data_IF_376269916666
#
_entry.id   IF_376269916666
#
_cell.length_a   1.000
_cell.length_b   1.000
_cell.length_c   1.000
_cell.angle_alpha   90.00
_cell.angle_beta   90.00
_cell.angle_gamma   90.00
#
_symmetry.space_group_name_H-M   'P 1'
#
loop_
_entity.id
_entity.type
_entity.pdbx_description
1 polymer ?
#
# COMPACT_ATOMS: atom_id res chain seq x y z
N UNK A 1 9.91 -2.78 22.39
CA UNK A 1 10.56 -3.72 21.50
C UNK A 1 9.96 -4.35 19.98
N UNK A 2 8.43 -3.94 19.71
CA UNK A 2 7.89 -4.14 18.35
C UNK A 2 8.43 -3.71 17.43
N UNK A 3 8.38 -4.20 15.90
CA UNK A 3 8.61 -3.62 15.05
C UNK A 3 7.02 -2.58 14.09
N UNK A 4 7.39 -1.91 13.56
CA UNK A 4 6.51 -1.09 13.37
C UNK A 4 4.72 -1.51 12.32
N UNK A 5 5.52 -2.87 11.69
CA UNK A 5 4.80 -3.52 10.89
C UNK A 5 3.76 -3.93 11.79
N UNK A 6 4.21 -4.59 13.13
CA UNK A 6 3.06 -5.46 14.13
C UNK A 6 2.52 -4.12 14.73
N UNK A 7 2.64 -3.29 14.94
CA UNK A 7 1.70 -1.74 15.67
C UNK A 7 0.82 -1.30 14.33
N UNK A 8 0.89 -1.17 12.99
CA UNK A 8 0.41 -1.08 12.41
C UNK A 8 -1.33 -2.21 12.13
N UNK A 9 -0.66 -3.02 11.96
CA UNK A 9 -1.93 -4.22 11.69
C UNK A 9 -1.97 -4.94 13.02
N UNK A 10 -1.98 -5.02 13.84
CA UNK A 10 -2.10 -5.40 15.28
C UNK A 10 -2.78 -4.69 16.24
N UNK A 11 -2.32 -3.31 16.61
CA UNK A 11 -2.87 -2.22 17.80
C UNK A 11 -3.43 -1.26 16.74
N UNK A 12 -3.06 -0.88 15.57
CA UNK A 12 -4.13 0.21 14.50
C UNK A 12 -4.89 -0.34 13.32
N UNK A 13 -4.52 -1.73 13.29
CA UNK A 13 -5.68 -2.31 12.76
C UNK A 13 -5.48 -1.90 11.25
N UNK A 14 -3.99 -1.36 10.28
CA UNK A 14 -4.21 -0.94 9.24
C UNK A 14 -3.59 -2.19 8.23
N UNK A 15 -4.84 -3.33 7.87
CA UNK A 15 -4.11 -4.43 6.77
C UNK A 15 -3.48 -3.78 5.48
N UNK A 16 -3.75 -3.08 5.02
CA UNK A 16 -3.06 -2.74 3.75
C UNK A 16 -1.02 -2.81 3.69
N UNK A 17 -1.15 -2.86 4.99
CA UNK A 17 0.38 -2.72 4.85
C UNK A 17 0.49 -4.52 5.11
N UNK A 18 1.77 -4.95 4.19
CA UNK A 18 1.39 -6.67 4.21
C UNK A 18 2.56 -6.67 4.68
N UNK A 19 2.80 -8.42 5.63
CA UNK A 19 4.14 -9.31 5.82
C UNK A 19 3.65 -10.07 4.87
N UNK A 20 4.91 -9.95 3.80
CA UNK A 20 5.36 -10.65 3.13
C UNK A 20 6.43 -11.55 3.09
N UNK A 21 7.79 -11.37 4.06
CA UNK A 21 8.89 -11.75 4.14
C UNK A 21 9.89 -11.68 5.55
N UNK A 22 9.24 -10.65 6.31
CA UNK A 22 10.08 -10.26 7.67
C UNK A 22 11.75 -10.35 7.38
N UNK A 23 12.10 -10.45 6.27
CA UNK A 23 13.26 -10.16 5.90
C UNK A 23 14.17 -8.87 5.00
N UNK A 24 13.15 -8.05 5.07
CA UNK A 24 13.40 -6.69 4.08
C UNK A 24 13.93 -6.82 2.59
N UNK A 25 13.17 -7.65 2.19
CA UNK A 25 13.52 -8.10 0.77
C UNK A 25 12.58 -8.03 0.02
N UNK A 26 10.81 -8.11 0.02
CA UNK A 26 9.97 -7.98 -0.48
C UNK A 26 9.14 -6.83 -0.91
N UNK A 27 9.39 -5.62 -0.02
CA UNK A 27 8.44 -4.53 0.24
C UNK A 27 7.15 -4.47 0.58
N UNK A 28 6.97 -5.53 0.31
CA UNK A 28 5.23 -5.64 0.69
C UNK A 28 4.49 -5.02 1.95
N UNK A 29 5.94 -4.95 2.98
CA UNK A 29 5.49 -3.92 4.08
C UNK A 29 5.81 -2.29 4.11
N UNK A 30 6.09 -1.78 2.83
CA UNK A 30 6.39 -0.10 2.85
C UNK A 30 5.23 0.54 3.63
N UNK A 31 5.74 1.82 4.11
CA UNK A 31 5.41 2.78 4.27
C UNK A 31 5.91 3.98 4.18
N UNK A 32 5.43 5.20 4.55
CA UNK A 32 5.78 6.33 3.68
C UNK A 32 6.10 7.17 5.51
N UNK A 33 7.56 7.74 6.18
CA UNK A 33 7.59 8.26 7.40
C UNK A 33 8.01 9.26 6.87
N UNK A 34 7.38 10.60 7.78
CA UNK A 34 8.19 11.38 7.44
C UNK A 34 8.47 12.06 5.64
N UNK A 35 7.42 11.42 4.73
CA UNK A 35 7.45 11.73 3.15
C UNK A 35 8.75 10.34 2.58
N UNK A 36 9.40 9.95 3.24
CA UNK A 36 10.70 9.07 3.06
C UNK A 36 9.93 7.50 2.99
N UNK A 37 9.71 6.30 2.16
CA UNK A 37 9.52 5.05 1.82
C UNK A 37 10.18 4.44 2.63
N UNK A 38 9.62 3.73 3.61
CA UNK A 38 10.53 2.85 4.68
C UNK A 38 9.86 1.15 4.91
N UNK A 39 10.68 0.08 4.79
CA UNK A 39 10.13 -1.24 5.54
C UNK A 39 9.61 -1.37 6.78
N UNK A 40 8.47 -1.01 7.10
CA UNK A 40 8.32 -1.22 8.20
C UNK A 40 8.40 -2.87 8.78
N UNK A 41 8.59 -3.53 8.29
CA UNK A 41 9.26 -5.05 9.18
C UNK A 41 10.95 -4.79 9.37
N UNK A 42 11.18 -3.91 9.49
CA UNK A 42 12.39 -3.30 9.58
C UNK A 42 12.75 -2.18 10.97
N UNK A 43 11.83 -1.43 11.13
CA UNK A 43 11.92 -0.18 11.70
C UNK A 43 11.01 -0.42 13.35
N UNK A 44 11.90 -0.50 14.30
CA UNK A 44 10.96 0.01 15.83
C UNK A 44 10.28 1.01 15.72
N UNK A 45 9.50 0.77 15.97
CA UNK A 45 7.76 1.18 16.38
C UNK A 45 8.54 2.79 17.57
N UNK A 46 9.35 2.51 18.38
CA UNK A 46 10.06 3.21 19.12
C UNK A 46 10.97 4.28 18.61
N UNK A 47 11.26 4.28 17.60
CA UNK A 47 12.40 5.02 16.67
C UNK A 47 11.49 6.15 15.72
N UNK A 48 9.97 6.04 15.59
CA UNK A 48 9.43 6.81 14.61
C UNK A 48 7.95 7.32 15.87
N UNK A 49 8.25 7.44 16.80
CA UNK A 49 7.33 8.09 17.44
C UNK A 49 7.50 10.31 17.29
N UNK A 50 6.26 10.15 17.45
CA UNK A 50 5.77 11.65 16.53
C UNK A 50 6.00 11.80 15.39
N UNK A 51 6.28 10.99 14.64
CA UNK A 51 6.62 10.64 13.02
C UNK A 51 5.08 10.78 12.29
N UNK A 52 5.22 11.61 11.07
CA UNK A 52 3.53 11.02 10.53
C UNK A 52 4.60 10.01 9.20
N UNK A 53 3.44 8.79 9.86
CA UNK A 53 3.38 7.72 8.86
C UNK A 53 2.35 7.65 8.45
N UNK A 54 2.27 7.29 7.18
CA UNK A 54 1.60 7.60 5.89
C UNK A 54 1.45 5.98 5.40
N UNK A 55 0.28 5.13 5.67
CA UNK A 55 0.27 3.71 5.11
C UNK A 55 -1.08 4.30 3.54
N UNK A 56 -0.75 2.83 2.69
CA UNK A 56 -1.59 2.86 1.47
C UNK A 56 -3.18 3.34 1.84
N UNK A 57 -3.95 3.11 3.33
CA UNK A 57 -5.23 3.78 2.99
C UNK A 57 -5.14 5.20 3.30
N UNK A 58 -4.17 5.96 3.42
CA UNK A 58 -3.58 7.08 3.68
C UNK A 58 -3.56 7.93 2.79
N UNK A 59 -3.23 7.02 1.20
CA UNK A 59 -3.48 8.09 0.25
C UNK A 59 -4.85 8.32 -0.56
N UNK A 60 -5.85 7.99 -0.25
CA UNK A 60 -7.19 8.28 -0.70
C UNK A 60 -8.02 9.04 0.27
N UNK A 61 -8.53 10.14 -0.06
CA UNK A 61 -9.48 10.82 0.84
C UNK A 61 -10.62 10.39 1.74
N UNK A 62 -10.47 8.83 1.41
CA UNK A 62 -11.78 8.41 1.72
C UNK A 62 -13.11 7.58 0.77
N UNK A 63 -13.57 8.96 0.31
CA UNK A 63 -13.75 9.01 -0.97
C UNK A 63 -13.42 9.07 -2.26
N UNK A 64 -12.15 9.64 -2.64
CA UNK A 64 -11.99 9.20 -3.92
C UNK A 64 -11.04 8.40 -3.48
N UNK A 65 -9.91 7.97 -4.89
CA UNK A 65 -8.90 6.89 -4.85
C UNK A 65 -7.60 8.34 -5.34
N UNK A 66 -6.60 8.08 -4.61
CA UNK A 66 -5.30 8.76 -5.34
C UNK A 66 -5.17 8.28 -6.73
N UNK A 67 -4.88 9.52 -7.72
CA UNK A 67 -4.11 9.16 -8.81
C UNK A 67 -3.29 7.72 -9.43
N UNK A 68 -2.60 7.59 -8.34
CA UNK A 68 -1.92 6.64 -8.04
C UNK A 68 -2.47 5.19 -8.31
N UNK A 69 -3.63 5.01 -7.32
CA UNK A 69 -4.68 4.04 -6.67
C UNK A 69 -5.37 3.98 -8.40
N UNK A 70 -5.77 5.00 -8.83
CA UNK A 70 -6.86 4.40 -9.62
C UNK A 70 -5.60 3.85 -11.29
N UNK A 71 -4.78 4.58 -11.74
CA UNK A 71 -4.12 4.27 -12.25
C UNK A 71 -3.36 2.40 -12.55
N UNK A 72 -3.40 1.85 -11.12
CA UNK A 72 -2.94 0.44 -10.74
C UNK A 72 -4.05 -0.46 -11.18
N UNK A 73 -5.51 0.65 -10.60
CA UNK A 73 -6.61 -0.74 -11.25
C UNK A 73 -6.71 -0.47 -12.97
N UNK A 74 -7.19 0.60 -13.41
CA UNK A 74 -7.45 0.85 -15.19
C UNK A 74 -6.37 0.00 -15.74
N UNK A 75 -4.67 0.12 -15.45
CA UNK A 75 -3.50 -0.09 -16.43
C UNK A 75 -3.33 -1.89 -15.91
N UNK A 76 -4.23 -2.50 -15.27
CA UNK A 76 -3.94 -3.89 -14.40
C UNK A 76 -2.40 -4.10 -14.26
N UNK A 77 -2.26 -3.15 -13.06
CA UNK A 77 -0.73 -2.85 -12.16
C UNK A 77 -1.15 -4.17 -11.03
N UNK A 78 -2.42 -4.29 -10.95
CA UNK A 78 -3.00 -5.03 -9.23
C UNK A 78 -3.15 -6.32 -10.00
N UNK A 79 -2.81 -7.79 -9.66
CA UNK A 79 -3.23 -9.04 -9.88
C UNK A 79 -3.99 -9.48 -8.31
N UNK A 80 -2.69 -10.10 -7.49
CA UNK A 80 -3.46 -10.94 -6.52
C UNK A 80 -3.85 -9.47 -5.35
N UNK A 81 -3.67 -8.71 -6.03
CA UNK A 81 -3.41 -7.21 -4.51
C UNK A 81 -2.14 -7.04 -3.46
N UNK A 82 -1.91 -8.42 -3.43
CA UNK A 82 -0.38 -8.68 -2.14
C UNK A 82 0.34 -7.54 -1.90
N UNK A 83 1.24 -7.30 -2.97
CA UNK A 83 2.61 -6.86 -3.15
C UNK A 83 1.90 -5.25 -3.37
N UNK A 84 0.84 -4.91 -3.83
CA UNK A 84 -0.15 -3.32 -4.39
C UNK A 84 0.12 -2.41 -3.48
N UNK A 85 -0.24 -2.38 -1.96
CA UNK A 85 -0.23 -1.52 -1.36
C UNK A 85 1.50 -0.38 -0.85
N UNK A 86 2.57 -1.80 -0.73
CA UNK A 86 3.84 -1.77 -0.94
C UNK A 86 4.26 -0.82 -2.20
N UNK A 87 4.06 -1.10 -3.31
CA UNK A 87 4.16 -0.31 -4.94
C UNK A 87 3.38 1.13 -4.69
N UNK A 88 2.16 1.01 -4.53
CA UNK A 88 1.54 2.46 -4.44
C UNK A 88 1.96 3.36 -3.44
N UNK A 89 2.38 2.93 -2.64
CA UNK A 89 3.49 4.23 -1.29
C UNK A 89 5.08 4.03 -2.00
N UNK A 90 5.51 3.51 -2.21
CA UNK A 90 6.73 3.45 -3.44
C UNK A 90 6.86 5.10 -4.79
N UNK A 91 6.03 3.97 -4.99
CA UNK A 91 5.25 4.78 -6.49
C UNK A 91 4.68 6.69 -5.48
N UNK A 92 4.21 6.74 -5.02
CA UNK A 92 3.38 8.25 -4.14
C UNK A 92 4.84 8.40 -4.05
N UNK A 93 5.71 7.97 -3.05
CA UNK A 93 6.79 8.65 -2.73
C UNK A 93 7.77 9.40 -3.85
N UNK A 94 8.25 8.04 -5.30
CA UNK A 94 8.74 9.00 -6.25
C UNK A 94 8.38 10.02 -6.86
N UNK A 95 6.59 9.94 -7.11
CA UNK A 95 6.19 11.39 -7.44
C UNK A 95 5.98 12.38 -6.84
N UNK A 96 6.05 12.27 -5.48
CA UNK A 96 6.05 13.59 -4.59
C UNK A 96 7.43 14.32 -4.72
N UNK A 97 8.78 12.93 -4.87
CA UNK A 97 9.84 13.97 -5.62
C UNK A 97 10.48 14.32 -6.60
N UNK A 98 9.27 13.69 -7.87
CA UNK A 98 10.01 13.50 -9.04
C UNK A 98 8.66 13.30 -9.48
N UNK A 99 7.89 14.53 -10.18
CA UNK A 99 6.68 14.63 -10.44
C UNK A 99 6.80 13.89 -12.62
N UNK A 100 7.82 14.19 -12.75
CA UNK A 100 8.38 13.93 -13.93
C UNK A 100 9.35 12.72 -14.54
N UNK A 101 9.30 11.51 -13.65
CA UNK A 101 9.75 10.34 -13.54
C UNK A 101 10.06 9.67 -15.07
N UNK A 102 11.43 9.52 -15.25
CA UNK A 102 11.71 8.43 -16.94
C UNK A 102 11.41 7.12 -16.02
N UNK A 103 11.03 6.41 -17.26
CA UNK A 103 10.69 4.36 -16.74
C UNK A 103 11.69 3.90 -15.99
N UNK A 104 13.07 4.54 -16.44
CA UNK A 104 14.22 3.92 -15.83
C UNK A 104 14.24 4.39 -14.27
N UNK A 105 13.62 5.51 -13.81
CA UNK A 105 13.20 5.83 -12.45
C UNK A 105 12.68 5.30 -11.83
N UNK A 106 11.28 5.09 -12.58
CA UNK A 106 10.76 3.96 -11.95
C UNK A 106 10.84 3.03 -11.59
N UNK A 107 11.46 2.48 -12.70
CA UNK A 107 11.89 1.11 -12.31
C UNK A 107 12.92 0.61 -10.73
N UNK A 108 13.80 1.87 -10.88
CA UNK A 108 14.76 1.83 -9.71
C UNK A 108 14.20 2.04 -8.60
N UNK A 109 13.16 3.31 -8.77
CA UNK A 109 12.16 3.18 -7.50
C UNK A 109 11.17 2.56 -7.02
N UNK A 110 10.73 1.15 -7.57
CA UNK A 110 10.41 0.43 -7.32
C UNK A 110 11.78 -1.41 -7.48
N UNK A 111 12.33 -0.87 -7.45
CA UNK A 111 13.34 -2.34 -7.12
C UNK A 111 13.10 -2.99 -6.18
N UNK A 112 13.09 -2.34 -4.93
CA UNK A 112 13.15 -3.21 -3.83
C UNK A 112 11.12 -3.61 -3.25
N UNK A 113 10.28 -3.96 -4.28
CA UNK A 113 9.00 -4.26 -4.55
C UNK A 113 9.34 -5.58 -4.97
N UNK A 114 8.66 -6.59 -4.58
CA UNK A 114 8.51 -7.82 -5.06
C UNK A 114 7.36 -8.36 -5.64
N UNK A 115 6.84 -8.59 -7.07
CA UNK A 115 5.46 -8.73 -7.55
C UNK A 115 5.82 -10.19 -8.38
N UNK A 116 5.09 -11.18 -8.13
CA UNK A 116 5.47 -12.17 -8.52
C UNK A 116 4.15 -12.72 -10.00
N UNK A 117 3.20 -11.73 -9.90
CA UNK A 117 2.36 -12.08 -11.08
C UNK A 117 2.35 -11.19 -12.55
N UNK A 118 2.71 -9.72 -12.50
CA UNK A 118 2.29 -9.00 -13.25
C UNK A 118 3.79 -8.65 -14.09
N UNK A 119 4.33 -9.35 -13.83
CA UNK A 119 6.18 -8.69 -14.87
C UNK A 119 6.45 -7.37 -14.89
N UNK A 120 5.97 -6.69 -13.29
CA UNK A 120 6.12 -5.54 -13.56
C UNK A 120 5.36 -4.20 -14.64
N UNK A 121 5.95 -4.44 -16.02
CA UNK A 121 5.81 -4.24 -17.09
C UNK A 121 4.09 -3.20 -16.92
N UNK A 122 2.98 -3.32 -16.49
CA UNK A 122 1.35 -2.68 -16.21
C UNK A 122 1.64 -1.59 -14.75
N UNK A 123 3.27 -2.16 -13.50
CA UNK A 123 3.44 -1.52 -12.79
C UNK A 123 3.70 -0.05 -13.24
N UNK A 124 4.74 -0.14 -13.57
CA UNK A 124 5.21 0.32 -14.34
C UNK A 124 4.45 1.81 -15.49
N UNK A 125 3.74 0.98 -16.08
CA UNK A 125 2.65 1.65 -17.15
C UNK A 125 1.66 2.58 -16.33
N UNK A 126 1.40 1.88 -14.80
CA UNK A 126 0.53 2.60 -14.17
C UNK A 126 0.92 3.96 -13.31
N UNK A 127 2.15 3.97 -13.31
CA UNK A 127 3.07 4.37 -12.95
C UNK A 127 3.02 6.05 -13.49
N UNK A 128 3.52 5.53 -14.75
CA UNK A 128 3.60 6.42 -15.80
C UNK A 128 2.72 7.63 -15.96
N UNK A 129 1.57 6.48 -15.98
CA UNK A 129 -0.37 7.49 -16.49
C UNK A 129 -0.33 8.01 -15.17
N UNK A 130 -0.36 7.95 -13.87
CA UNK A 130 -0.05 8.37 -12.72
C UNK A 130 0.38 9.33 -12.70
N UNK A 131 1.77 10.20 -13.15
CA UNK A 131 2.63 11.01 -13.14
C UNK A 131 1.67 11.86 -14.18
N UNK A 132 1.54 11.71 -14.86
CA UNK A 132 0.30 12.63 -16.34
C UNK A 132 -0.44 13.40 -14.98
N UNK A 133 -1.17 12.63 -14.70
CA UNK A 133 -2.73 12.71 -13.38
C UNK A 133 -1.88 13.86 -12.93
N UNK A 134 -0.66 13.34 -11.83
CA UNK A 134 -0.18 13.85 -11.07
C UNK A 134 0.32 15.79 -11.05
N UNK A 135 0.59 15.60 -12.36
CA UNK A 135 1.01 17.27 -13.38
C UNK A 135 -0.06 17.78 -13.43
N UNK A 136 -1.13 17.39 -13.15
CA UNK A 136 -2.72 18.07 -13.92
C UNK A 136 -2.94 18.27 -15.56
N UNK A 137 -2.02 17.14 -16.48
CA UNK A 137 -1.81 17.08 -17.71
C UNK A 137 -2.98 16.03 -18.12
N UNK A 138 -3.70 15.11 -17.41
CA UNK A 138 -4.81 15.02 -17.64
C UNK A 138 -5.92 14.72 -16.15
N UNK A 139 -7.06 14.41 -16.86
CA UNK A 139 -8.17 13.74 -15.65
C UNK A 139 -8.03 12.35 -15.59
N UNK A 140 -8.29 12.23 -14.21
CA UNK A 140 -8.29 10.53 -13.55
C UNK A 140 -9.36 9.77 -14.53
N UNK A 141 -8.78 8.53 -14.88
CA UNK A 141 -9.77 7.93 -16.03
C UNK A 141 -10.97 7.68 -14.62
N UNK A 142 -12.58 7.61 -15.55
CA UNK A 142 -13.29 7.42 -14.46
C UNK A 142 -13.23 5.95 -13.75
N UNK A 143 -13.05 5.51 -12.72
CA UNK A 143 -13.39 4.70 -11.83
C UNK A 143 -14.32 3.43 -12.56
N UNK A 144 -13.63 2.11 -12.93
CA UNK A 144 -14.19 1.69 -13.21
C UNK A 144 -15.59 1.45 -11.65
N UNK A 145 -16.71 1.51 -12.01
CA UNK A 145 -17.45 0.74 -10.85
C UNK A 145 -17.81 -0.51 -10.69
N UNK A 146 -16.75 -0.74 -10.30
CA UNK A 146 -17.01 -2.19 -9.63
C UNK A 146 -18.07 -1.90 -8.38
N UNK A 147 -18.94 -2.80 -8.09
CA UNK A 147 -19.88 -2.70 -6.74
C UNK A 147 -18.78 -3.37 -5.91
N UNK A 148 -18.76 -2.31 -4.99
CA UNK A 148 -17.90 -3.08 -3.32
C UNK A 148 -18.77 -4.16 -3.01
N UNK A 149 -18.47 -4.88 -2.37
CA UNK A 149 -19.60 -6.05 -2.16
C UNK A 149 -19.96 -5.12 -0.97
N UNK A 150 -21.10 -5.54 -0.72
CA UNK A 150 -21.72 -4.72 0.73
C UNK A 150 -21.16 -5.08 1.94
N UNK A 151 -20.21 -3.87 3.02
CA UNK A 151 -19.52 -4.69 4.30
C UNK A 151 -20.16 -5.83 4.83
N UNK A 152 -19.49 -7.16 5.08
CA UNK A 152 -19.96 -8.48 5.23
C UNK A 152 -21.16 -8.44 5.95
N UNK A 153 -22.33 -9.29 6.30
CA UNK A 153 -23.85 -8.71 7.17
C UNK A 153 -23.12 -9.27 8.42
N UNK A 154 -22.75 -8.83 9.11
CA UNK A 154 -22.57 -9.28 10.98
C UNK A 154 -22.87 -10.96 11.03
N UNK A 155 -22.17 -11.54 10.53
CA UNK A 155 -22.01 -12.58 10.90
C UNK A 155 -22.93 -13.45 12.14
N UNK A 156 -23.77 -14.82 12.16
CA UNK A 156 -24.29 -15.15 13.69
C UNK A 156 -23.01 -14.74 14.77
N UNK A 157 -23.37 -14.59 15.81
CA UNK A 157 -22.37 -14.67 16.93
C UNK A 157 -21.58 -15.30 17.16
N UNK A 158 -20.67 -14.79 17.84
CA UNK A 158 -19.14 -15.37 18.51
C UNK A 158 -19.58 -16.62 19.37
N UNK A 159 -19.06 -17.86 18.87
CA UNK A 159 -18.90 -18.88 20.24
C UNK A 159 -18.86 -18.52 21.43
N UNK A 160 -19.58 -18.34 22.58
CA UNK A 160 -19.29 -18.43 23.66
C UNK A 160 -17.90 -19.53 24.16
N UNK A 161 -17.72 -18.86 24.73
CA UNK A 161 -16.34 -20.02 25.38
C UNK A 161 -16.74 -20.70 26.35
N UNK A 162 -17.15 -21.99 26.76
CA UNK A 162 -17.72 -22.78 27.71
C UNK A 162 -16.21 -22.19 29.07
N UNK A 163 -16.07 -21.72 30.19
CA UNK A 163 -16.06 -21.82 31.56
C UNK A 163 -15.13 -23.26 32.25
N UNK A 164 -13.96 -23.35 31.93
CA UNK A 164 -13.24 -24.03 32.49
C UNK A 164 -12.13 -24.91 32.13
N UNK A 165 -11.08 -24.66 32.44
CA UNK A 165 -9.84 -25.81 33.50
C UNK A 165 -9.05 -24.77 33.64
N UNK A 166 -9.00 -24.49 34.65
CA UNK A 166 -7.50 -24.57 35.33
C UNK A 166 -6.70 -25.56 35.63
N UNK A 167 -5.04 -26.00 35.10
CA UNK A 167 -4.32 -26.51 36.11
C UNK A 167 -3.18 -25.52 35.45
#
# INVERSE_FOLDING_TARGET
NAVLLDVLRDKVGTLGVKRGCDLGTCGCCTVMIDGVPKLSCLTLAGQVEGANILTVEGLSDGAHLAPIQTCFSTHGGSQCGFCTPGFLVASQALLNNNPEPTRQEIACAIEGNLCRCTGYQQIIDAIEAAAVIHRGEAALPAAASSPHPDPHPSGPGEPTMPPGHAR
#
